data_IF_160883504371
#
_entry.id   IF_160883504371
#
_cell.length_a   1.000
_cell.length_b   1.000
_cell.length_c   1.000
_cell.angle_alpha   90.00
_cell.angle_beta   90.00
_cell.angle_gamma   90.00
#
_symmetry.space_group_name_H-M   'P 1'
#
loop_
_entity.id
_entity.type
_entity.pdbx_description
1 polymer ?
#
# COMPACT_ATOMS: atom_id res chain seq x y z
N UNK A 1 -3.58 -28.29 8.27
CA UNK A 1 -2.68 -29.72 8.84
C UNK A 1 -3.77 -31.16 8.77
N UNK A 2 -4.83 -31.20 8.28
CA UNK A 2 -5.68 -32.38 8.49
C UNK A 2 -5.50 -32.50 7.12
N UNK A 3 -5.35 -31.89 5.55
CA UNK A 3 -5.41 -32.38 4.92
C UNK A 3 -3.95 -33.13 4.54
N UNK A 4 -2.94 -32.72 4.86
CA UNK A 4 -1.74 -33.72 5.04
C UNK A 4 -1.69 -34.94 5.42
N UNK A 5 -2.66 -35.24 6.55
CA UNK A 5 -2.93 -36.45 7.54
C UNK A 5 -3.39 -37.14 6.46
N UNK A 6 -4.55 -36.74 6.13
CA UNK A 6 -5.47 -37.75 5.49
C UNK A 6 -5.02 -37.78 4.13
N UNK A 7 -3.85 -37.26 3.50
CA UNK A 7 -3.50 -37.50 2.29
C UNK A 7 -2.41 -38.98 2.78
N UNK A 8 -2.11 -38.73 4.13
CA UNK A 8 -0.58 -39.76 4.82
C UNK A 8 -1.31 -40.63 5.13
N UNK A 9 -2.68 -40.53 5.08
CA UNK A 9 -3.53 -42.29 6.20
C UNK A 9 -4.37 -43.00 4.55
N UNK A 10 -4.49 -42.49 3.63
CA UNK A 10 -5.39 -42.78 2.38
C UNK A 10 -4.19 -43.92 1.72
N UNK A 11 -3.09 -44.02 1.85
CA UNK A 11 -1.94 -44.65 1.57
C UNK A 11 -1.83 -44.35 -0.18
N UNK A 12 -2.62 -43.46 -0.89
CA UNK A 12 -3.01 -43.29 -2.40
C UNK A 12 -1.12 -42.41 -2.88
N UNK A 13 -1.38 -42.61 -3.93
CA UNK A 13 0.06 -42.30 -4.76
C UNK A 13 0.15 -40.59 -4.46
N UNK A 14 0.65 -39.82 -4.07
CA UNK A 14 0.93 -38.10 -4.21
C UNK A 14 2.05 -37.81 -4.66
N UNK A 15 1.65 -36.94 -4.90
CA UNK A 15 3.25 -35.93 -5.29
C UNK A 15 3.94 -35.17 -4.52
N UNK A 16 5.17 -34.78 -4.02
CA UNK A 16 5.71 -34.06 -2.80
C UNK A 16 4.66 -32.95 -2.37
N UNK A 17 4.44 -33.01 -1.43
CA UNK A 17 4.05 -31.92 -0.83
C UNK A 17 4.82 -30.99 0.44
N UNK A 18 4.48 -29.89 0.11
CA UNK A 18 5.33 -28.46 1.02
C UNK A 18 4.79 -27.60 1.02
N UNK A 19 4.94 -27.46 2.91
CA UNK A 19 4.21 -26.82 3.40
C UNK A 19 4.78 -25.82 4.03
N UNK A 20 4.92 -24.23 3.57
CA UNK A 20 5.76 -23.03 3.93
C UNK A 20 4.59 -22.42 5.11
N UNK A 21 4.93 -21.88 6.41
CA UNK A 21 4.57 -21.22 7.32
C UNK A 21 5.25 -19.76 7.59
N UNK A 22 4.50 -18.88 6.80
CA UNK A 22 5.05 -17.58 6.83
C UNK A 22 4.84 -16.44 8.05
N UNK A 23 5.51 -15.98 8.46
CA UNK A 23 5.22 -15.05 9.29
C UNK A 23 5.31 -13.36 9.27
N UNK A 24 4.40 -12.85 10.20
CA UNK A 24 4.13 -11.12 9.90
C UNK A 24 3.68 -10.37 8.90
N UNK A 25 2.86 -11.54 7.93
CA UNK A 25 2.23 -11.40 6.74
C UNK A 25 1.23 -9.75 6.81
N UNK A 26 0.32 -10.05 8.09
CA UNK A 26 -0.54 -8.49 8.55
C UNK A 26 0.38 -7.32 8.38
N UNK A 27 1.38 -7.01 8.58
CA UNK A 27 2.51 -6.18 8.49
C UNK A 27 3.35 -5.59 7.28
N UNK A 28 2.87 -6.51 6.09
CA UNK A 28 3.89 -6.06 4.94
C UNK A 28 4.35 -7.50 4.01
N UNK A 29 3.89 -8.72 4.94
CA UNK A 29 4.38 -9.89 4.22
C UNK A 29 6.23 -10.18 4.34
N UNK A 30 6.42 -9.50 5.49
CA UNK A 30 8.12 -9.47 5.33
C UNK A 30 8.49 -10.87 5.74
N UNK A 31 7.61 -12.06 6.07
CA UNK A 31 8.16 -13.27 6.16
C UNK A 31 8.32 -14.03 4.98
N UNK A 32 7.15 -13.98 4.02
CA UNK A 32 6.91 -14.51 2.36
C UNK A 32 8.51 -14.01 1.76
N UNK A 33 8.79 -12.49 2.04
CA UNK A 33 9.63 -11.73 1.13
C UNK A 33 11.06 -11.96 1.11
N UNK A 34 11.46 -12.30 2.87
CA UNK A 34 12.59 -13.46 2.91
C UNK A 34 12.56 -14.38 3.16
N UNK A 35 11.48 -15.11 2.54
CA UNK A 35 11.82 -16.62 2.97
C UNK A 35 12.35 -17.38 2.02
N UNK A 36 13.63 -18.39 2.61
CA UNK A 36 14.39 -18.83 1.83
C UNK A 36 13.65 -19.89 0.82
N UNK A 37 13.67 -19.31 -0.50
CA UNK A 37 13.13 -19.86 -1.76
C UNK A 37 14.29 -21.16 -2.12
N UNK A 38 15.52 -21.39 -1.76
CA UNK A 38 16.44 -22.56 -1.56
C UNK A 38 15.86 -23.79 -1.32
N UNK A 39 14.90 -23.73 -0.45
CA UNK A 39 14.22 -24.77 0.65
C UNK A 39 12.78 -25.41 -0.10
N UNK A 40 12.75 -24.74 -1.54
CA UNK A 40 11.23 -24.69 -2.01
C UNK A 40 11.52 -25.36 -3.24
N UNK A 41 11.52 -26.62 -3.53
CA UNK A 41 11.32 -27.48 -4.77
C UNK A 41 9.65 -26.87 -5.61
N UNK A 42 8.81 -26.72 -5.20
CA UNK A 42 7.43 -26.78 -5.76
C UNK A 42 7.64 -25.03 -6.76
N UNK A 43 7.06 -25.60 -8.36
CA UNK A 43 7.06 -24.23 -9.02
C UNK A 43 5.33 -23.99 -9.09
N UNK A 44 4.57 -24.61 -8.03
CA UNK A 44 3.30 -23.88 -8.30
C UNK A 44 2.88 -24.19 -6.51
N UNK A 45 1.94 -23.05 -5.90
CA UNK A 45 1.65 -22.63 -4.86
C UNK A 45 0.26 -22.92 -4.72
N UNK A 46 -0.42 -22.68 -3.53
CA UNK A 46 -1.79 -22.63 -3.25
C UNK A 46 -1.50 -21.94 -1.76
N UNK A 47 -2.22 -20.58 -2.02
CA UNK A 47 -2.09 -19.66 -0.56
C UNK A 47 -3.38 -19.82 0.26
N UNK A 48 -3.43 -20.15 1.21
CA UNK A 48 -4.52 -20.82 1.88
C UNK A 48 -4.94 -19.30 2.88
N UNK A 49 -5.13 -18.10 2.18
CA UNK A 49 -5.00 -16.92 2.92
C UNK A 49 -6.16 -16.28 2.20
N UNK A 50 -7.35 -16.46 1.55
CA UNK A 50 -8.49 -15.65 0.84
C UNK A 50 -9.65 -15.72 1.32
N UNK A 51 -10.37 -14.98 1.53
CA UNK A 51 -11.46 -14.80 1.79
C UNK A 51 -12.86 -15.33 0.85
N UNK A 52 -13.72 -15.41 1.21
CA UNK A 52 -15.05 -16.00 -0.08
C UNK A 52 -15.72 -17.28 0.09
N UNK A 53 -16.36 -17.56 -0.41
CA UNK A 53 -17.04 -19.12 -0.46
C UNK A 53 -16.15 -20.08 -1.23
N UNK A 54 -15.73 -21.46 -0.49
CA UNK A 54 -15.23 -22.42 -0.52
C UNK A 54 -15.55 -23.07 -2.11
N UNK A 55 -14.25 -23.16 -3.11
CA UNK A 55 -14.43 -23.57 -4.36
C UNK A 55 -14.02 -22.06 -5.27
N UNK A 56 -13.85 -20.77 -4.35
CA UNK A 56 -13.39 -19.66 -5.43
C UNK A 56 -12.05 -19.59 -5.46
N UNK A 57 -11.74 -19.27 -6.57
CA UNK A 57 -10.13 -19.39 -6.80
C UNK A 57 -10.18 -18.11 -7.41
N UNK A 58 -8.84 -17.78 -6.63
CA UNK A 58 -8.07 -16.23 -6.74
C UNK A 58 -7.01 -16.36 -7.71
N UNK A 59 -6.97 -16.11 -8.98
CA UNK A 59 -5.99 -16.61 -9.67
C UNK A 59 -4.40 -14.68 -9.76
N UNK A 60 -5.46 -13.92 -9.55
CA UNK A 60 -4.85 -12.62 -9.81
C UNK A 60 -5.08 -11.65 -8.23
N UNK A 61 -3.73 -11.16 -7.85
CA UNK A 61 -4.12 -9.72 -6.97
C UNK A 61 -3.22 -9.07 -7.51
N UNK A 62 -3.80 -7.65 -7.20
CA UNK A 62 -3.04 -6.17 -7.27
C UNK A 62 -1.45 -6.13 -6.88
N UNK A 63 -0.50 -5.87 -7.39
CA UNK A 63 0.62 -4.90 -6.46
C UNK A 63 -0.13 -3.62 -5.94
N UNK A 64 0.56 -3.65 -4.54
CA UNK A 64 0.41 -2.25 -3.41
C UNK A 64 1.45 -1.31 -3.62
N UNK A 65 1.11 -0.23 -3.84
CA UNK A 65 2.82 0.78 -3.64
C UNK A 65 2.14 1.33 -2.23
N UNK A 66 2.76 1.91 -1.14
CA UNK A 66 2.84 2.94 -0.37
C UNK A 66 3.41 4.12 -0.38
N UNK A 67 2.58 5.00 0.02
CA UNK A 67 3.77 6.61 -0.23
C UNK A 67 3.80 6.91 1.27
N UNK A 68 4.68 7.83 2.01
CA UNK A 68 4.91 8.15 3.11
C UNK A 68 5.37 9.08 2.49
N UNK A 69 4.41 11.11 2.54
CA UNK A 69 4.91 12.29 2.23
C UNK A 69 4.74 13.09 3.57
N UNK A 70 6.02 13.46 3.40
CA UNK A 70 6.09 14.98 4.53
C UNK A 70 6.42 15.90 3.95
N UNK A 71 5.35 17.37 4.17
CA UNK A 71 4.92 18.30 3.51
C UNK A 71 5.91 19.66 4.74
N UNK A 72 6.85 19.88 4.43
CA UNK A 72 7.43 21.05 5.59
C UNK A 72 6.87 22.49 5.11
N UNK A 73 6.17 23.34 5.69
CA UNK A 73 6.08 24.63 5.35
C UNK A 73 7.02 25.45 6.29
N UNK A 74 6.40 26.69 6.40
CA UNK A 74 6.81 27.67 7.42
C UNK A 74 6.37 28.49 8.27
N UNK A 75 6.44 27.99 9.78
CA UNK A 75 5.10 28.83 10.60
C UNK A 75 5.23 30.52 10.73
N UNK A 76 3.88 30.96 10.81
CA UNK A 76 3.89 32.38 11.38
C UNK A 76 2.47 32.17 12.18
N UNK A 77 2.47 33.60 12.69
CA UNK A 77 1.17 34.19 13.39
C UNK A 77 0.11 34.48 12.53
N UNK A 78 -0.72 33.74 12.35
CA UNK A 78 -2.15 32.93 11.32
C UNK A 78 -2.92 34.34 11.43
N UNK A 79 -2.81 35.13 12.56
CA UNK A 79 -3.80 36.81 12.65
C UNK A 79 -3.31 37.91 12.42
N UNK A 80 -1.85 37.83 12.28
CA UNK A 80 -0.78 38.70 11.96
C UNK A 80 0.14 38.88 11.08
N UNK A 81 1.19 38.25 10.56
CA UNK A 81 1.77 37.71 9.50
C UNK A 81 1.38 36.61 8.74
N UNK A 82 0.18 35.88 8.17
CA UNK A 82 -0.14 34.87 7.24
C UNK A 82 1.19 34.76 6.20
N UNK A 83 1.26 35.67 5.62
CA UNK A 83 1.99 35.73 4.46
C UNK A 83 3.61 35.77 4.51
N UNK A 84 4.00 35.82 6.00
CA UNK A 84 5.35 35.23 6.51
C UNK A 84 5.71 33.71 5.73
N UNK A 85 4.66 33.11 6.13
CA UNK A 85 4.63 31.72 6.55
C UNK A 85 4.59 30.72 4.84
N UNK A 86 4.51 29.61 5.07
CA UNK A 86 3.91 28.83 4.41
C UNK A 86 3.01 27.72 4.81
N UNK A 87 1.84 27.35 3.81
CA UNK A 87 0.91 26.50 5.19
C UNK A 87 1.21 25.32 4.03
N UNK A 88 1.50 24.31 5.09
CA UNK A 88 2.06 23.13 4.72
C UNK A 88 0.30 22.28 4.07
N UNK A 89 -1.03 22.31 4.96
CA UNK A 89 -1.84 22.22 4.22
C UNK A 89 -2.36 22.77 2.80
N UNK A 90 -2.12 23.99 2.37
CA UNK A 90 -2.04 24.57 1.03
C UNK A 90 -1.28 23.61 0.44
N UNK A 91 -0.36 23.59 0.20
CA UNK A 91 0.21 22.96 -0.72
C UNK A 91 -0.29 21.86 -0.90
N UNK A 92 -0.33 20.69 0.17
CA UNK A 92 -1.00 19.43 0.24
C UNK A 92 -2.10 19.39 -1.00
N UNK A 93 -3.37 20.42 -0.11
CA UNK A 93 -4.80 20.29 -0.77
C UNK A 93 -4.01 20.40 -2.56
N UNK A 94 -3.52 21.36 -2.98
CA UNK A 94 -3.36 21.89 -4.15
C UNK A 94 -2.85 20.78 -5.29
N UNK A 95 -1.54 19.63 -4.74
CA UNK A 95 -1.49 18.73 -5.07
C UNK A 95 -2.27 17.42 -4.89
N UNK A 96 -3.17 17.72 -3.80
CA UNK A 96 -4.42 16.50 -3.96
C UNK A 96 -5.05 16.92 -5.31
N UNK A 97 -5.62 17.88 -5.42
CA UNK A 97 -6.85 18.67 -6.18
C UNK A 97 -6.65 17.82 -7.52
N UNK A 98 -5.06 17.90 -7.85
CA UNK A 98 -5.07 18.12 -9.10
C UNK A 98 -4.53 15.98 -9.10
N UNK A 99 -4.80 15.02 -8.17
CA UNK A 99 -4.25 13.87 -7.93
C UNK A 99 -5.60 13.13 -8.82
N UNK A 100 -5.10 11.82 -9.44
CA UNK A 100 -5.92 10.83 -9.50
C UNK A 100 -6.17 10.09 -8.15
N UNK A 101 -7.35 10.05 -7.96
CA UNK A 101 -7.78 9.26 -6.24
C UNK A 101 -8.95 8.38 -6.86
N UNK A 102 -9.27 7.63 -5.58
CA UNK A 102 -10.08 6.47 -5.77
C UNK A 102 -10.16 5.58 -7.16
N UNK A 103 -10.94 4.86 -8.29
CA UNK A 103 -11.23 4.43 -8.94
C UNK A 103 -10.67 5.43 -10.21
N UNK A 104 -9.23 4.42 -10.49
CA UNK A 104 -8.55 5.40 -11.51
C UNK A 104 -9.11 4.83 -13.42
N UNK A 105 -9.05 3.44 -13.06
CA UNK A 105 -9.51 2.62 -14.11
C UNK A 105 -9.75 1.09 -14.09
N UNK A 106 -10.41 0.38 -14.31
CA UNK A 106 -10.80 -1.13 -14.09
C UNK A 106 -10.07 -1.74 -13.21
N UNK A 107 -8.79 -1.55 -12.83
CA UNK A 107 -7.62 -2.49 -12.61
C UNK A 107 -6.69 -1.49 -11.72
N UNK A 108 -6.99 -0.19 -11.69
CA UNK A 108 -6.31 0.90 -10.97
C UNK A 108 -7.07 1.69 -9.81
N UNK A 109 -6.05 1.77 -8.44
CA UNK A 109 -6.70 2.24 -7.58
C UNK A 109 -5.78 2.89 -6.56
N UNK A 110 -6.17 4.42 -6.21
CA UNK A 110 -5.20 5.28 -5.77
C UNK A 110 -5.93 5.69 -3.94
N UNK A 111 -5.41 6.07 -3.04
CA UNK A 111 -6.21 6.40 -1.94
C UNK A 111 -5.01 7.02 -1.02
N UNK A 112 -5.41 8.37 -0.46
CA UNK A 112 -4.65 8.91 1.51
C UNK A 112 -5.41 8.25 2.23
N UNK A 113 -4.88 7.78 2.91
CA UNK A 113 -5.36 6.79 4.04
C UNK A 113 -5.20 7.69 5.50
N UNK A 114 -4.43 8.62 5.20
CA UNK A 114 -4.01 9.27 7.09
C UNK A 114 -3.54 10.50 6.40
N UNK A 115 -3.95 11.64 6.94
CA UNK A 115 -3.69 12.81 6.66
C UNK A 115 -3.42 13.68 8.19
N UNK A 116 -2.26 14.34 8.94
CA UNK A 116 -1.85 14.30 10.42
C UNK A 116 -1.39 15.63 10.31
N UNK A 117 -1.32 16.88 10.79
CA UNK A 117 -0.68 17.78 10.90
C UNK A 117 -1.33 18.97 11.63
N UNK A 118 -0.74 20.02 11.54
CA UNK A 118 -1.02 21.51 12.57
C UNK A 118 -1.53 21.55 14.49
N UNK A 119 -1.00 22.30 14.87
CA UNK A 119 -1.24 22.47 15.81
C UNK A 119 -2.17 23.15 16.88
N UNK A 120 -2.15 24.42 16.30
CA UNK A 120 -3.21 25.50 16.74
C UNK A 120 -3.75 26.63 15.44
N UNK A 121 -5.10 26.68 16.15
CA UNK A 121 -5.41 27.60 14.60
C UNK A 121 -4.88 28.89 14.79
N UNK A 122 -4.00 29.34 15.43
CA UNK A 122 -3.79 30.68 15.11
C UNK A 122 -2.09 30.71 14.50
N UNK A 123 -1.90 29.10 14.56
CA UNK A 123 -0.18 29.02 13.37
C UNK A 123 -0.56 28.80 12.16
N UNK A 124 0.27 29.16 11.05
CA UNK A 124 0.21 28.47 10.04
C UNK A 124 1.20 27.32 9.96
N UNK A 125 0.18 26.59 9.74
CA UNK A 125 1.02 24.73 9.76
C UNK A 125 1.81 24.72 9.01
N UNK A 126 3.47 24.55 9.58
CA UNK A 126 4.92 24.05 9.55
C UNK A 126 5.05 22.52 9.39
N UNK A 127 4.14 21.73 9.28
CA UNK A 127 4.08 20.29 8.65
C UNK A 127 3.07 19.96 8.53
N UNK A 128 2.85 18.56 7.53
CA UNK A 128 2.04 18.31 7.27
C UNK A 128 2.12 16.68 6.99
N UNK A 129 1.85 15.46 7.55
CA UNK A 129 1.95 13.89 7.09
C UNK A 129 1.22 13.32 6.28
N UNK A 130 1.41 12.64 5.24
CA UNK A 130 0.55 12.08 4.62
C UNK A 130 1.01 10.50 4.71
N UNK A 131 -0.08 9.23 4.81
CA UNK A 131 -0.03 8.17 3.74
C UNK A 131 -0.96 8.02 2.85
N UNK A 132 -0.42 7.31 1.75
CA UNK A 132 -1.26 7.19 0.68
C UNK A 132 -0.78 5.69 0.18
N UNK A 133 -2.14 4.91 -0.83
CA UNK A 133 -1.32 3.44 -1.16
C UNK A 133 -2.14 4.15 -3.23
N UNK A 134 -1.39 3.28 -3.82
CA UNK A 134 -1.94 2.72 -5.61
C UNK A 134 -1.44 1.76 -5.12
N UNK A 135 -2.99 0.61 -5.79
CA UNK A 135 -2.92 -0.49 -6.82
C UNK A 135 -3.12 -0.77 -7.84
N UNK A 136 -2.65 -1.40 -8.91
CA UNK A 136 -3.25 -2.09 -9.58
C UNK A 136 -2.74 -3.48 -10.00
N UNK A 137 -3.57 -4.03 -11.14
CA UNK A 137 -3.37 -5.64 -11.41
C UNK A 137 -2.21 -5.13 -12.73
N UNK A 138 -1.94 -4.09 -12.84
CA UNK A 138 -0.68 -3.85 -14.00
C UNK A 138 0.56 -3.15 -13.67
N UNK A 139 2.13 -3.33 -13.65
CA UNK A 139 3.15 -2.82 -12.79
C UNK A 139 3.02 -1.58 -13.18
N UNK A 140 3.13 -1.55 -14.82
CA UNK A 140 3.26 0.01 -15.22
C UNK A 140 2.17 0.75 -14.81
N UNK A 141 0.81 0.38 -14.70
CA UNK A 141 0.18 1.33 -14.38
C UNK A 141 -0.25 1.85 -12.93
N UNK A 142 0.51 0.78 -11.85
CA UNK A 142 1.02 1.21 -10.88
C UNK A 142 2.32 2.08 -10.66
N UNK A 143 3.08 1.36 -11.64
CA UNK A 143 4.37 2.56 -11.48
C UNK A 143 4.13 4.03 -11.74
N UNK A 144 3.23 4.42 -12.93
CA UNK A 144 2.34 5.42 -13.23
C UNK A 144 1.83 6.80 -12.49
N UNK A 145 0.98 5.27 -11.90
CA UNK A 145 0.04 6.30 -10.90
C UNK A 145 0.72 6.67 -9.52
N UNK A 146 1.92 5.80 -9.58
CA UNK A 146 2.78 6.74 -7.86
C UNK A 146 3.84 7.91 -8.63
N UNK A 147 4.00 7.28 -9.59
CA UNK A 147 4.78 8.53 -10.41
C UNK A 147 4.20 9.77 -10.34
N UNK A 148 2.61 9.75 -10.74
CA UNK A 148 1.32 10.47 -10.99
C UNK A 148 1.23 11.43 -9.65
N UNK A 149 1.10 10.78 -8.33
CA UNK A 149 1.19 11.26 -7.25
C UNK A 149 2.36 11.72 -6.48
N UNK A 150 3.77 11.38 -6.81
CA UNK A 150 4.97 12.13 -6.38
C UNK A 150 4.85 13.33 -7.00
N UNK A 151 4.75 13.36 -8.25
CA UNK A 151 5.06 14.78 -9.39
C UNK A 151 3.34 15.54 -8.81
N UNK A 152 2.51 15.67 -8.92
CA UNK A 152 1.78 16.72 -7.87
C UNK A 152 1.91 17.46 -6.71
N UNK A 153 2.73 16.68 -5.75
CA UNK A 153 3.16 16.88 -4.87
C UNK A 153 4.56 17.79 -4.91
N UNK A 154 5.64 17.19 -5.59
CA UNK A 154 6.91 17.92 -6.18
C UNK A 154 6.52 19.43 -6.89
N UNK A 155 5.15 18.86 -7.50
CA UNK A 155 5.25 20.75 -8.77
C UNK A 155 4.21 21.88 -8.03
N UNK A 156 3.76 21.14 -6.34
CA UNK A 156 2.59 21.94 -5.40
C UNK A 156 3.88 22.74 -4.56
N UNK A 157 4.91 21.77 -4.50
CA UNK A 157 6.44 22.96 -3.60
C UNK A 157 7.01 23.91 -4.58
#
# INVERSE_FOLDING_TARGET
>A
MEAVRAISESGEAHKTVEVAFTVYEERGMHGAKHFDMSKIESTQAIVLDSGGPIGTIITTAPGQQSLKITIEGKPAHAGLEPEAGINALTVAADAISQMQLSRIDDETTANIGVVQGGQATNIVMPELKIEAEARSLNDEKLAKQVAHMISTFESAA
#
